data_IF_707667732866
#
_entry.id   IF_707667732866
#
_cell.length_a   1.000
_cell.length_b   1.000
_cell.length_c   1.000
_cell.angle_alpha   90.00
_cell.angle_beta   90.00
_cell.angle_gamma   90.00
#
_symmetry.space_group_name_H-M   'P 1'
#
loop_
_entity.id
_entity.type
_entity.pdbx_description
1 polymer ?
#
# COMPACT_ATOMS: atom_id res chain seq x y z
N UNK A 1 3.55 31.74 -9.48
CA UNK A 1 3.42 30.38 -9.09
C UNK A 1 3.91 28.92 -9.56
N UNK A 2 5.02 28.13 -9.60
CA UNK A 2 5.87 26.86 -10.49
C UNK A 2 4.65 26.44 -11.18
N UNK A 3 4.68 25.95 -12.37
CA UNK A 3 4.14 25.20 -12.75
C UNK A 3 4.06 23.76 -12.62
N UNK A 4 4.88 23.22 -11.36
CA UNK A 4 4.47 22.16 -10.61
C UNK A 4 3.36 21.92 -9.87
N UNK A 5 3.59 22.82 -8.77
CA UNK A 5 2.87 23.29 -7.81
C UNK A 5 1.11 23.89 -8.55
N UNK A 6 1.25 24.30 -9.61
CA UNK A 6 0.04 24.63 -10.62
C UNK A 6 -0.89 23.18 -11.09
N UNK A 7 -0.54 22.10 -11.67
CA UNK A 7 -0.41 20.83 -11.92
C UNK A 7 -0.59 20.22 -10.54
N UNK A 8 0.02 20.41 -9.89
CA UNK A 8 -0.56 19.76 -8.15
C UNK A 8 -2.15 20.06 -8.02
N UNK A 9 -2.24 21.47 -7.91
CA UNK A 9 -3.95 21.67 -7.29
C UNK A 9 -5.03 21.51 -8.40
N UNK A 10 -4.20 21.24 -9.60
CA UNK A 10 -5.35 21.09 -10.87
C UNK A 10 -5.61 20.24 -10.98
N UNK A 11 -4.70 18.71 -10.21
CA UNK A 11 -5.63 17.44 -9.85
C UNK A 11 -6.14 17.37 -8.38
N UNK A 12 -5.35 18.27 -7.56
CA UNK A 12 -6.21 18.04 -6.05
C UNK A 12 -8.04 18.97 -6.23
N UNK A 13 -7.88 20.01 -6.88
CA UNK A 13 -9.49 20.72 -7.43
C UNK A 13 -10.41 19.48 -8.29
N UNK A 14 -9.67 18.79 -8.62
CA UNK A 14 -10.88 18.06 -9.74
C UNK A 14 -11.48 17.56 -8.62
N UNK A 15 -11.57 17.25 -7.71
CA UNK A 15 -12.43 16.25 -6.97
C UNK A 15 -13.51 16.72 -5.75
N UNK A 16 -13.17 18.02 -5.47
CA UNK A 16 -13.88 18.62 -5.07
C UNK A 16 -15.34 18.48 -5.01
N UNK A 17 -15.78 17.79 -4.28
CA UNK A 17 -17.90 17.78 -3.95
C UNK A 17 -18.28 17.19 -5.35
N UNK A 18 -18.21 16.22 -5.70
CA UNK A 18 -19.43 15.39 -6.43
C UNK A 18 -18.56 14.98 -8.11
N UNK A 19 -17.49 15.32 -7.82
CA UNK A 19 -16.57 15.09 -9.22
C UNK A 19 -16.13 13.20 -9.03
N UNK A 20 -16.14 12.98 -10.51
CA UNK A 20 -15.61 11.32 -10.71
C UNK A 20 -14.28 11.32 -11.62
N UNK A 21 -13.53 10.97 -11.19
CA UNK A 21 -12.50 9.97 -12.24
C UNK A 21 -13.29 9.23 -13.05
N UNK A 22 -13.07 9.12 -14.55
CA UNK A 22 -13.24 7.94 -14.81
C UNK A 22 -11.84 7.88 -15.78
N UNK A 23 -11.09 7.07 -15.31
CA UNK A 23 -9.28 6.80 -15.78
C UNK A 23 -9.52 5.12 -16.22
N UNK A 24 -10.37 4.80 -17.27
CA UNK A 24 -10.67 3.54 -17.95
C UNK A 24 -9.76 3.17 -18.71
N UNK A 25 -8.17 3.02 -18.73
CA UNK A 25 -7.86 2.10 -19.62
C UNK A 25 -7.86 0.74 -19.98
N UNK A 26 -6.59 0.12 -20.50
CA UNK A 26 -6.77 -1.21 -21.03
C UNK A 26 -5.68 -1.55 -20.85
N UNK A 27 -5.29 -3.18 -21.06
CA UNK A 27 -4.36 -3.81 -20.76
C UNK A 27 -2.88 -3.80 -21.48
N UNK A 28 -3.73 -3.53 -23.01
CA UNK A 28 -2.63 -3.00 -24.11
C UNK A 28 -2.08 -1.35 -24.43
N UNK A 29 -3.17 -0.70 -23.60
CA UNK A 29 -3.52 0.75 -23.62
C UNK A 29 -3.67 1.48 -22.50
N UNK A 30 -2.82 1.39 -21.01
CA UNK A 30 -2.92 1.83 -19.86
C UNK A 30 -2.97 2.72 -20.33
N UNK A 31 -3.55 3.89 -19.03
CA UNK A 31 -3.73 5.37 -19.01
C UNK A 31 -2.29 5.88 -18.22
N UNK A 32 -1.04 6.47 -18.61
CA UNK A 32 -0.17 6.71 -17.99
C UNK A 32 -0.36 8.24 -17.32
N UNK A 33 -0.28 8.47 -15.91
CA UNK A 33 -0.12 9.90 -15.44
C UNK A 33 1.77 9.84 -15.08
N UNK A 34 1.80 11.12 -15.52
CA UNK A 34 3.62 11.24 -15.52
C UNK A 34 4.37 12.55 -15.74
N UNK A 35 5.37 12.81 -15.59
CA UNK A 35 5.67 13.92 -15.44
C UNK A 35 5.92 14.11 -16.66
N UNK A 36 6.01 15.58 -17.00
CA UNK A 36 6.51 16.03 -18.30
C UNK A 36 7.75 15.95 -18.71
N UNK A 37 9.12 15.46 -17.78
CA UNK A 37 10.20 14.97 -17.86
C UNK A 37 10.20 13.56 -19.06
N UNK A 38 9.37 12.76 -18.48
CA UNK A 38 9.30 11.26 -18.76
C UNK A 38 8.53 11.33 -20.65
N UNK A 39 7.49 12.38 -20.62
CA UNK A 39 6.99 12.44 -21.79
C UNK A 39 8.12 12.83 -23.22
N UNK A 40 8.83 13.91 -22.76
CA UNK A 40 9.99 14.29 -23.26
C UNK A 40 11.32 13.44 -23.52
N UNK A 41 11.36 12.40 -23.14
CA UNK A 41 12.55 11.79 -22.92
C UNK A 41 13.44 11.90 -22.07
N UNK A 42 13.77 13.46 -21.53
CA UNK A 42 14.36 13.67 -20.06
C UNK A 42 14.62 12.94 -18.92
N UNK A 43 15.73 13.08 -18.30
CA UNK A 43 15.89 12.57 -16.89
C UNK A 43 14.92 12.21 -15.87
N UNK A 44 14.63 11.17 -15.21
CA UNK A 44 12.95 10.98 -14.63
C UNK A 44 13.83 11.33 -13.06
N UNK A 45 13.10 11.67 -12.63
CA UNK A 45 13.35 11.74 -11.12
C UNK A 45 12.03 11.63 -9.91
N UNK A 46 11.69 10.63 -8.84
CA UNK A 46 11.06 11.00 -8.23
C UNK A 46 10.08 12.72 -8.01
N UNK A 47 9.05 13.09 -7.51
CA UNK A 47 8.96 14.58 -6.96
C UNK A 47 8.64 15.41 -8.67
N UNK A 48 8.03 14.70 -9.61
CA UNK A 48 8.43 15.42 -10.31
C UNK A 48 6.80 16.13 -10.65
N UNK A 49 6.47 15.86 -10.18
CA UNK A 49 4.83 16.32 -9.74
C UNK A 49 3.69 15.70 -9.03
N UNK A 50 2.87 16.62 -8.53
CA UNK A 50 2.29 16.10 -7.23
C UNK A 50 1.86 14.70 -7.29
N UNK A 51 0.57 14.17 -7.92
CA UNK A 51 0.26 12.61 -7.80
C UNK A 51 -1.06 12.80 -7.89
N UNK A 52 -1.99 12.13 -7.86
CA UNK A 52 -3.55 11.96 -8.19
C UNK A 52 -3.98 11.76 -6.55
N UNK A 53 -4.84 12.51 -6.18
CA UNK A 53 -5.41 12.63 -5.33
C UNK A 53 -7.22 12.91 -5.04
N UNK A 54 -7.88 11.93 -4.88
CA UNK A 54 -9.32 11.79 -4.56
C UNK A 54 -10.08 11.94 -3.35
N UNK A 55 -10.96 12.53 -3.05
CA UNK A 55 -11.52 13.10 -2.03
C UNK A 55 -12.66 12.65 -1.91
N UNK A 56 -13.44 12.09 -1.24
CA UNK A 56 -14.49 11.08 -1.25
C UNK A 56 -15.52 11.48 0.03
N UNK A 57 -16.42 11.15 0.26
CA UNK A 57 -17.42 11.68 1.54
C UNK A 57 -17.61 10.63 1.94
N UNK A 58 -16.95 8.99 2.45
CA UNK A 58 -16.68 8.42 3.18
C UNK A 58 -16.37 8.68 4.89
N UNK A 59 -16.89 7.75 5.61
CA UNK A 59 -16.19 7.98 7.14
C UNK A 59 -14.79 7.99 7.28
N UNK A 60 -14.36 9.02 8.08
CA UNK A 60 -13.25 8.81 8.64
C UNK A 60 -12.93 9.32 10.02
N UNK A 61 -12.58 8.34 10.82
CA UNK A 61 -12.39 8.72 12.27
C UNK A 61 -11.65 9.56 12.96
N UNK A 62 -10.62 10.59 11.64
CA UNK A 62 -10.99 11.75 12.42
C UNK A 62 -12.35 13.08 12.16
N UNK A 63 -13.00 12.44 11.80
CA UNK A 63 -15.00 13.22 12.02
C UNK A 63 -15.54 12.94 13.40
N UNK A 64 -15.99 14.02 13.74
CA UNK A 64 -16.70 14.02 14.54
C UNK A 64 -17.91 12.98 13.77
N UNK A 65 -17.62 11.91 14.97
CA UNK A 65 -18.80 10.46 14.62
C UNK A 65 -20.84 11.06 14.84
N UNK A 66 -20.77 12.23 15.59
CA UNK A 66 -22.06 12.15 15.97
C UNK A 66 -22.75 13.12 14.76
N UNK A 67 -21.41 13.71 13.95
CA UNK A 67 -22.18 14.96 12.89
C UNK A 67 -20.99 14.77 11.53
N UNK A 68 -21.10 13.15 10.98
CA UNK A 68 -20.42 12.83 9.62
C UNK A 68 -21.30 14.17 8.88
N UNK A 69 -21.84 14.74 8.29
CA UNK A 69 -22.52 15.57 7.55
C UNK A 69 -21.72 16.45 7.47
N UNK A 70 -21.58 17.63 8.27
CA UNK A 70 -20.27 18.58 8.44
C UNK A 70 -18.75 18.29 8.42
N UNK A 71 -18.39 16.77 8.73
CA UNK A 71 -17.28 16.31 8.23
C UNK A 71 -16.40 16.99 7.24
N UNK A 72 -15.39 17.72 7.52
CA UNK A 72 -14.44 18.05 6.24
C UNK A 72 -12.98 18.33 7.30
N UNK A 73 -12.14 17.35 7.21
CA UNK A 73 -10.74 16.62 7.25
C UNK A 73 -9.96 17.53 6.09
N UNK A 74 -8.72 18.41 6.21
CA UNK A 74 -8.10 18.77 5.43
C UNK A 74 -7.30 17.68 4.71
N UNK A 75 -6.97 17.62 3.87
CA UNK A 75 -6.08 16.47 3.02
C UNK A 75 -4.77 16.98 3.23
N UNK A 76 -3.42 15.95 3.06
CA UNK A 76 -2.09 16.59 2.40
C UNK A 76 -2.12 17.63 1.38
N UNK A 77 -1.31 17.77 1.07
CA UNK A 77 -0.74 18.74 0.33
C UNK A 77 -1.57 19.94 -0.24
N UNK A 78 -2.37 20.54 0.65
CA UNK A 78 -3.40 21.17 0.75
C UNK A 78 -4.61 20.97 -0.64
N UNK A 79 -4.59 19.74 -0.58
CA UNK A 79 -5.56 19.34 -1.78
C UNK A 79 -6.88 19.30 -1.85
N UNK A 80 -7.77 19.70 -0.51
CA UNK A 80 -8.85 20.12 -0.29
C UNK A 80 -9.58 19.05 1.19
N UNK A 81 -10.90 19.06 0.96
CA UNK A 81 -11.46 18.48 2.21
C UNK A 81 -11.83 17.12 2.00
N UNK A 82 -11.97 16.34 2.56
CA UNK A 82 -12.72 14.98 2.72
C UNK A 82 -13.39 14.49 3.82
N UNK A 83 -14.02 13.55 3.48
CA UNK A 83 -14.98 12.74 4.95
C UNK A 83 -16.71 13.17 4.84
N UNK A 84 -17.30 12.09 5.01
CA UNK A 84 -18.80 12.53 5.42
C UNK A 84 -19.69 10.93 5.81
N UNK A 85 -20.67 11.27 5.72
CA UNK A 85 -21.44 10.09 6.15
C UNK A 85 -21.84 8.70 5.20
N UNK A 86 -21.07 9.15 4.02
CA UNK A 86 -21.25 8.23 2.51
C UNK A 86 -20.75 7.08 2.49
N UNK A 87 -20.85 5.95 3.06
CA UNK A 87 -19.70 4.86 3.01
C UNK A 87 -19.49 4.22 1.59
N UNK A 88 -20.53 4.39 0.61
CA UNK A 88 -20.22 4.01 -0.42
C UNK A 88 -20.29 5.38 -1.06
N UNK A 89 -19.68 5.96 -1.16
CA UNK A 89 -19.13 7.24 -2.02
C UNK A 89 -17.89 6.60 -2.83
N UNK A 90 -18.54 6.74 -3.94
CA UNK A 90 -18.43 6.64 -5.45
C UNK A 90 -17.34 7.80 -6.19
N UNK A 91 -16.22 7.87 -6.00
CA UNK A 91 -14.92 8.99 -6.67
C UNK A 91 -14.96 8.87 -8.08
N UNK A 92 -15.68 7.75 -8.43
CA UNK A 92 -15.28 7.10 -10.14
C UNK A 92 -14.49 5.86 -10.22
N UNK A 93 -14.05 5.76 -11.26
CA UNK A 93 -12.90 4.55 -11.99
C UNK A 93 -11.66 4.43 -12.41
N UNK A 94 -10.21 4.01 -11.42
CA UNK A 94 -9.20 3.88 -11.90
C UNK A 94 -8.95 2.45 -12.14
N UNK A 95 -8.91 2.10 -13.72
CA UNK A 95 -8.27 1.16 -14.01
C UNK A 95 -7.55 1.01 -15.15
N UNK A 96 -6.85 0.17 -14.88
CA UNK A 96 -4.83 -0.07 -16.12
C UNK A 96 -4.30 1.88 -16.00
N UNK A 97 -4.24 2.05 -14.47
CA UNK A 97 -3.77 3.32 -14.45
C UNK A 97 -2.18 3.22 -13.74
N UNK A 98 -1.69 3.70 -14.89
CA UNK A 98 0.06 3.82 -14.16
C UNK A 98 0.20 5.30 -13.62
N UNK A 99 1.02 5.61 -12.23
CA UNK A 99 1.40 7.05 -11.70
C UNK A 99 2.63 7.09 -11.82
N UNK A 100 3.46 7.72 -12.05
CA UNK A 100 5.21 7.37 -12.09
C UNK A 100 5.45 8.64 -11.92
N UNK A 101 6.51 8.97 -10.96
CA UNK A 101 7.74 10.25 -10.65
C UNK A 101 6.78 11.24 -10.11
N UNK A 102 6.16 10.54 -9.37
CA UNK A 102 5.19 11.77 -8.52
C UNK A 102 5.78 12.02 -6.86
N UNK A 103 4.75 12.66 -6.37
CA UNK A 103 5.52 13.28 -4.88
C UNK A 103 6.14 14.33 -4.90
N UNK A 104 5.71 15.49 -5.57
CA UNK A 104 6.25 16.98 -5.22
C UNK A 104 5.84 17.31 -4.07
N UNK A 105 7.11 17.52 -3.11
CA UNK A 105 6.75 18.50 -1.75
C UNK A 105 5.98 20.05 -2.13
N UNK A 106 4.92 20.07 -1.85
CA UNK A 106 4.04 20.80 -1.78
C UNK A 106 4.54 22.39 -0.80
N UNK A 107 4.93 21.84 0.41
CA UNK A 107 5.67 22.73 1.82
C UNK A 107 6.54 21.71 2.54
N UNK A 108 7.45 22.26 2.79
CA UNK A 108 8.35 21.76 3.70
C UNK A 108 7.84 20.26 4.65
N UNK A 109 8.01 18.69 4.78
CA UNK A 109 7.40 17.50 5.13
C UNK A 109 6.07 17.66 5.17
N UNK A 110 6.13 18.09 3.61
CA UNK A 110 4.23 17.84 3.62
C UNK A 110 4.25 17.39 1.45
N UNK A 111 4.52 15.90 1.62
CA UNK A 111 4.37 15.88 0.32
C UNK A 111 3.16 14.90 -0.47
N UNK A 112 3.52 14.87 -1.45
CA UNK A 112 1.79 14.27 -2.02
C UNK A 112 2.18 12.61 -2.31
N UNK A 113 1.47 11.78 -2.40
CA UNK A 113 1.60 10.41 -2.37
C UNK A 113 1.67 10.18 -4.21
N UNK A 114 1.89 8.94 -4.84
CA UNK A 114 1.64 8.89 -5.92
C UNK A 114 0.03 8.44 -6.29
N UNK A 115 -0.87 8.09 -5.56
CA UNK A 115 -2.28 8.01 -5.32
C UNK A 115 -2.96 8.03 -3.64
N UNK A 116 -3.47 9.62 -3.46
CA UNK A 116 -4.27 9.77 -2.06
C UNK A 116 -5.44 8.88 -2.34
N UNK A 117 -6.47 8.24 -1.44
CA UNK A 117 -7.60 7.68 -1.17
C UNK A 117 -8.45 8.43 0.19
N UNK A 118 -8.33 9.65 0.33
CA UNK A 118 -8.72 10.68 1.11
C UNK A 118 -10.53 10.34 1.56
N UNK A 119 -11.13 10.23 2.57
CA UNK A 119 -12.57 9.62 2.81
C UNK A 119 -13.52 8.26 1.38
N UNK A 120 -12.44 7.87 0.10
CA UNK A 120 -12.97 7.31 -0.75
C UNK A 120 -14.00 6.11 -0.28
N UNK A 121 -15.17 6.00 -0.86
CA UNK A 121 -16.27 5.00 -0.35
C UNK A 121 -16.05 3.91 -1.05
N UNK A 122 -16.68 2.65 -0.33
CA UNK A 122 -16.79 1.32 -2.04
C UNK A 122 -17.35 1.39 -3.16
N UNK A 123 -18.24 2.31 -3.28
CA UNK A 123 -18.41 2.42 -4.59
C UNK A 123 -17.81 2.94 -6.13
N UNK A 124 -16.28 3.75 -5.16
CA UNK A 124 -15.05 3.56 -6.14
C UNK A 124 -14.48 2.11 -6.74
N UNK A 125 -14.31 2.48 -7.91
CA UNK A 125 -13.55 1.31 -8.80
C UNK A 125 -12.23 1.38 -9.03
N UNK A 126 -11.61 0.34 -8.07
CA UNK A 126 -10.17 0.47 -8.58
C UNK A 126 -9.61 -0.85 -8.74
N UNK A 127 -8.96 -0.90 -10.12
CA UNK A 127 -8.44 -2.23 -10.09
C UNK A 127 -6.98 -1.92 -11.52
N UNK A 128 -6.07 -2.95 -11.41
CA UNK A 128 -5.27 -2.78 -12.43
C UNK A 128 -4.57 -1.48 -12.18
N UNK A 129 -3.85 -1.49 -10.97
CA UNK A 129 -2.63 0.05 -10.47
C UNK A 129 -1.76 -0.12 -10.29
N UNK A 130 -0.32 0.77 -11.01
CA UNK A 130 0.74 0.88 -10.81
C UNK A 130 1.68 2.61 -10.59
N UNK A 131 2.15 2.23 -8.93
CA UNK A 131 2.47 3.68 -8.89
C UNK A 131 4.20 3.15 -9.13
N UNK A 132 5.09 3.92 -9.49
CA UNK A 132 6.25 3.74 -9.81
C UNK A 132 6.92 5.02 -9.31
N UNK A 133 8.40 4.94 -8.33
CA UNK A 133 9.22 5.99 -8.46
C UNK A 133 8.56 7.43 -7.43
N UNK A 134 7.74 7.02 -6.91
CA UNK A 134 7.11 8.47 -5.92
C UNK A 134 8.58 8.94 -5.17
N UNK A 135 7.51 10.22 -4.42
CA UNK A 135 9.07 10.68 -3.30
C UNK A 135 8.72 9.85 -2.05
N UNK A 136 7.04 10.09 -1.92
CA UNK A 136 6.85 10.06 -0.91
C UNK A 136 6.06 8.17 -0.94
N UNK A 137 4.93 8.20 -0.37
CA UNK A 137 3.97 7.02 -0.50
C UNK A 137 3.72 6.16 -1.66
N UNK A 138 3.38 5.20 -2.27
CA UNK A 138 2.92 4.64 -3.17
C UNK A 138 1.17 4.85 -3.19
N UNK A 139 0.64 4.46 -2.59
CA UNK A 139 -0.89 4.61 -2.48
C UNK A 139 -0.97 4.92 -0.77
N UNK A 140 -1.69 5.94 -0.57
CA UNK A 140 -2.26 6.02 0.76
C UNK A 140 -3.57 6.21 0.82
N UNK A 141 -4.44 5.49 2.10
CA UNK A 141 -5.60 5.69 2.33
C UNK A 141 -6.07 6.37 3.45
N UNK A 142 -6.47 7.80 3.59
CA UNK A 142 -6.89 7.95 4.68
C UNK A 142 -8.71 7.76 5.19
N UNK A 143 -9.22 7.00 6.37
CA UNK A 143 -10.63 6.74 6.31
C UNK A 143 -10.78 6.07 4.99
N UNK A 144 -12.46 5.70 5.17
CA UNK A 144 -13.19 5.16 3.65
C UNK A 144 -13.28 3.78 3.89
N UNK A 145 -13.36 3.14 2.86
CA UNK A 145 -13.73 2.08 2.48
C UNK A 145 -13.24 1.62 0.69
N UNK A 146 -12.50 2.41 0.22
CA UNK A 146 -12.06 2.22 -1.17
C UNK A 146 -11.14 0.88 -1.37
N UNK A 147 -11.88 0.25 -2.17
CA UNK A 147 -11.55 -1.35 -2.15
C UNK A 147 -10.08 -1.59 -3.74
N UNK A 148 -9.10 -2.14 -3.76
CA UNK A 148 -8.24 -2.26 -4.86
C UNK A 148 -7.75 -3.44 -5.34
N UNK A 149 -7.69 -4.06 -6.75
CA UNK A 149 -7.12 -5.41 -6.99
C UNK A 149 -6.16 -4.90 -7.97
N UNK A 150 -5.17 -5.96 -7.82
CA UNK A 150 -4.15 -5.90 -9.40
C UNK A 150 -3.37 -4.63 -9.04
N UNK A 151 -2.58 -4.65 -7.84
CA UNK A 151 -1.77 -3.14 -7.73
C UNK A 151 -0.48 -3.62 -7.32
N UNK A 152 0.74 -2.92 -7.77
CA UNK A 152 2.02 -2.95 -8.46
C UNK A 152 2.68 -1.16 -7.35
N UNK A 153 3.29 -1.57 -6.68
CA UNK A 153 4.28 -0.42 -6.54
C UNK A 153 5.92 -0.75 -6.14
N UNK A 154 6.14 0.60 -6.97
CA UNK A 154 7.73 -0.02 -7.31
C UNK A 154 8.33 0.97 -7.15
N UNK A 155 9.92 1.05 -6.05
CA UNK A 155 10.74 2.02 -5.83
C UNK A 155 9.77 3.62 -5.49
N UNK A 156 9.15 3.54 -4.71
CA UNK A 156 8.80 4.35 -4.16
C UNK A 156 9.87 4.71 -2.71
N UNK A 157 9.54 6.05 -2.30
CA UNK A 157 10.72 6.62 -1.39
C UNK A 157 10.43 6.90 0.12
N UNK A 158 8.97 6.61 0.47
CA UNK A 158 8.97 6.39 2.09
C UNK A 158 8.11 4.82 2.40
N UNK A 159 6.75 4.93 2.02
CA UNK A 159 5.95 3.46 2.26
C UNK A 159 5.64 3.46 0.92
N UNK A 160 4.96 1.78 0.63
CA UNK A 160 4.54 1.85 -0.27
C UNK A 160 2.96 1.46 -0.37
N UNK A 161 2.54 1.18 0.61
CA UNK A 161 1.06 1.16 1.29
C UNK A 161 0.90 1.32 2.53
N UNK A 162 0.32 2.76 2.53
CA UNK A 162 -0.04 3.26 3.76
C UNK A 162 -1.36 3.78 4.08
N UNK A 163 -1.68 3.59 5.37
CA UNK A 163 -3.64 3.70 5.62
C UNK A 163 -3.22 4.34 6.93
N UNK A 164 -4.42 5.09 7.70
CA UNK A 164 -4.56 5.58 8.31
C UNK A 164 -6.31 6.28 8.39
N UNK A 165 -6.70 6.55 9.80
CA UNK A 165 -7.85 7.80 9.75
C UNK A 165 -8.88 6.79 9.74
N UNK A 166 -8.98 5.41 10.18
CA UNK A 166 -9.85 4.32 9.59
C UNK A 166 -10.35 3.51 8.83
N UNK A 167 -9.69 3.32 7.71
CA UNK A 167 -9.65 2.49 6.43
C UNK A 167 -10.07 1.27 7.05
N UNK A 168 -10.97 0.91 6.13
CA UNK A 168 -11.50 -0.34 6.26
C UNK A 168 -11.74 -0.98 4.90
N UNK A 169 -11.09 -0.55 4.02
CA UNK A 169 -11.48 -1.17 2.60
C UNK A 169 -10.62 -2.50 2.48
N UNK A 170 -10.43 -2.86 1.34
CA UNK A 170 -9.62 -4.34 1.07
C UNK A 170 -8.28 -3.93 -0.42
N UNK A 171 -7.53 -5.48 -0.10
CA UNK A 171 -6.75 -5.09 -1.11
C UNK A 171 -6.24 -6.76 -1.90
N UNK A 172 -6.37 -6.70 -2.90
CA UNK A 172 -6.06 -8.20 -3.48
C UNK A 172 -5.02 -8.57 -4.57
N UNK A 173 -4.04 -9.17 -4.69
CA UNK A 173 -2.97 -9.12 -5.38
C UNK A 173 -1.98 -8.00 -5.78
N UNK A 174 -1.28 -8.04 -4.54
CA UNK A 174 -0.14 -6.35 -4.55
C UNK A 174 1.33 -7.10 -4.83
N UNK A 175 1.85 -6.11 -5.45
CA UNK A 175 3.35 -6.84 -5.75
C UNK A 175 3.91 -5.51 -4.97
N UNK A 176 4.56 -5.10 -3.82
CA UNK A 176 5.76 -4.38 -3.83
C UNK A 176 6.51 -4.80 -3.87
N UNK A 177 7.65 -3.95 -4.72
CA UNK A 177 9.20 -4.19 -4.70
C UNK A 177 9.94 -2.59 -4.55
N UNK A 178 10.93 -2.80 -3.63
CA UNK A 178 11.60 -1.43 -3.10
C UNK A 178 12.05 -1.40 -4.65
N UNK A 179 13.26 -0.28 -4.62
CA UNK A 179 13.96 -0.04 -5.48
C UNK A 179 15.07 -0.80 -5.68
N UNK A 180 16.44 -0.16 -6.14
CA UNK A 180 17.51 -0.95 -5.75
C UNK A 180 18.67 -0.85 -4.73
N UNK A 181 19.46 -1.94 -4.57
CA UNK A 181 19.65 -1.98 -3.07
C UNK A 181 20.27 -1.18 -2.38
N UNK A 182 20.67 0.46 -2.93
CA UNK A 182 21.17 1.66 -2.22
C UNK A 182 19.55 2.82 -2.40
N UNK A 183 18.93 2.32 -3.22
CA UNK A 183 17.75 3.24 -3.38
C UNK A 183 17.03 3.44 -2.10
N UNK A 184 16.45 4.59 -1.61
CA UNK A 184 15.86 5.13 -0.60
C UNK A 184 14.22 4.71 -0.93
N UNK A 185 14.11 3.67 0.67
CA UNK A 185 12.78 2.94 0.48
C UNK A 185 12.57 2.96 2.11
N UNK A 186 11.36 2.77 2.60
CA UNK A 186 10.80 2.49 3.77
C UNK A 186 10.30 1.60 3.93
N UNK A 187 8.82 1.39 4.42
CA UNK A 187 8.34 0.44 4.51
C UNK A 187 7.19 -0.19 3.37
N UNK A 188 7.34 -1.60 3.34
CA UNK A 188 6.05 -1.82 2.54
C UNK A 188 4.77 -1.85 2.56
N UNK A 189 4.64 -1.53 4.03
CA UNK A 189 3.31 -1.41 4.61
C UNK A 189 3.77 -0.32 6.05
N UNK A 190 3.08 1.20 6.18
CA UNK A 190 2.94 1.51 7.33
C UNK A 190 1.21 1.58 7.83
N UNK A 191 0.72 1.80 9.44
CA UNK A 191 -0.34 0.97 9.17
C UNK A 191 -1.02 1.79 10.15
N UNK A 192 -1.24 2.53 10.18
CA UNK A 192 -2.03 3.70 11.38
C UNK A 192 -3.69 3.75 11.83
N UNK A 193 -3.90 3.72 12.89
CA UNK A 193 -5.56 4.18 13.30
C UNK A 193 -5.56 5.65 13.21
N UNK A 194 -4.98 6.36 14.10
CA UNK A 194 -4.89 7.85 14.11
C UNK A 194 -3.51 8.52 14.76
N UNK A 195 -2.85 8.93 14.05
CA UNK A 195 -1.69 9.63 15.16
C UNK A 195 -1.85 9.80 16.42
N UNK A 196 -3.01 11.28 16.46
CA UNK A 196 -3.28 11.94 17.34
C UNK A 196 -4.27 11.57 18.49
N UNK A 197 -4.60 9.83 18.21
CA UNK A 197 -6.27 8.97 19.28
C UNK A 197 -5.75 7.79 18.56
N UNK A 198 -4.97 6.87 19.25
CA UNK A 198 -4.62 5.48 19.08
C UNK A 198 -6.30 4.56 19.15
N UNK A 199 -7.49 5.23 19.60
CA UNK A 199 -8.60 4.50 19.67
C UNK A 199 -9.75 5.07 18.99
N UNK A 200 -9.37 5.92 17.96
CA UNK A 200 -10.10 6.45 17.17
C UNK A 200 -11.11 5.65 16.70
N UNK A 201 -12.41 6.40 16.75
CA UNK A 201 -13.56 4.88 15.99
C UNK A 201 -14.22 5.81 15.04
N UNK A 202 -14.30 4.59 13.60
CA UNK A 202 -14.16 3.78 13.41
C UNK A 202 -12.69 3.27 13.22
N UNK A 203 -12.38 1.64 13.77
CA UNK A 203 -10.70 1.86 14.02
C UNK A 203 -10.54 0.98 12.29
N UNK A 204 -8.73 1.82 11.91
CA UNK A 204 -8.44 0.63 10.96
C UNK A 204 -8.47 -0.57 10.83
N UNK A 205 -8.93 -1.24 9.92
CA UNK A 205 -9.12 -2.61 9.90
C UNK A 205 -9.43 -3.03 8.44
N UNK A 206 -8.50 -2.82 7.66
CA UNK A 206 -8.30 -3.28 6.49
C UNK A 206 -8.51 -5.09 6.59
N UNK A 207 -8.26 -5.93 5.23
CA UNK A 207 -8.44 -7.16 4.82
C UNK A 207 -7.04 -6.97 3.92
N UNK A 208 -6.27 -7.17 3.29
CA UNK A 208 -4.87 -7.10 2.59
C UNK A 208 -5.09 -8.79 2.40
N UNK A 209 -4.60 -9.22 0.82
CA UNK A 209 -4.71 -11.04 0.64
C UNK A 209 -3.97 -11.10 -0.81
N UNK A 210 -3.06 -11.85 -0.86
CA UNK A 210 -2.51 -12.24 -1.80
C UNK A 210 -1.12 -11.15 -1.88
N UNK A 211 -0.39 -10.83 -0.97
CA UNK A 211 0.36 -10.06 -1.45
C UNK A 211 1.75 -10.10 -1.23
N UNK A 212 2.71 -9.67 -2.53
CA UNK A 212 3.85 -10.40 -2.00
C UNK A 212 5.03 -8.81 -1.92
N UNK A 213 6.36 -8.81 -0.80
CA UNK A 213 6.69 -7.78 -0.79
C UNK A 213 8.23 -8.34 -1.16
N UNK A 214 8.96 -7.36 -1.64
CA UNK A 214 10.59 -8.02 -2.39
C UNK A 214 10.88 -6.27 -1.59
N UNK A 215 11.50 -6.71 -0.44
CA UNK A 215 12.60 -5.54 -0.23
C UNK A 215 14.36 -5.05 -0.89
N UNK A 216 14.44 -3.90 -0.05
CA UNK A 216 15.86 -3.81 -0.73
C UNK A 216 17.15 -3.44 0.48
N UNK A 217 18.27 -3.49 0.85
CA UNK A 217 19.34 -3.52 1.72
C UNK A 217 19.57 -1.83 2.07
N UNK A 218 18.35 -0.84 1.43
CA UNK A 218 18.90 -0.01 2.22
C UNK A 218 18.48 1.01 3.56
N UNK A 219 19.41 1.49 4.31
CA UNK A 219 19.19 1.90 5.16
C UNK A 219 20.26 3.28 5.59
N UNK A 220 19.36 4.18 6.14
CA UNK A 220 20.19 5.45 6.75
C UNK A 220 20.16 5.62 8.39
N UNK A 221 20.68 6.57 8.73
CA UNK A 221 19.91 7.18 10.44
C UNK A 221 18.72 6.84 10.71
N UNK A 222 17.90 7.33 9.95
CA UNK A 222 16.38 7.75 10.17
C UNK A 222 15.32 7.03 9.48
N UNK A 223 15.66 6.15 8.45
CA UNK A 223 15.00 4.93 7.49
C UNK A 223 16.11 3.85 7.61
N UNK A 224 15.03 2.44 7.36
CA UNK A 224 15.59 1.45 6.26
C UNK A 224 14.59 1.17 5.87
N UNK A 225 15.07 -0.11 4.67
CA UNK A 225 13.89 -0.97 4.24
C UNK A 225 13.73 -1.84 5.19
N UNK A 226 12.10 -1.55 5.14
CA UNK A 226 11.25 -2.91 5.98
C UNK A 226 10.33 -3.82 5.72
N UNK A 227 9.20 -3.99 6.41
CA UNK A 227 8.11 -5.07 5.79
C UNK A 227 6.87 -4.32 6.03
N UNK A 228 6.13 -4.69 7.13
CA UNK A 228 5.07 -4.10 7.83
C UNK A 228 5.54 -3.50 9.23
N UNK A 229 5.22 -2.38 9.18
CA UNK A 229 4.61 -1.77 10.74
C UNK A 229 2.96 -1.76 10.69
N UNK A 230 2.88 -2.66 11.95
CA UNK A 230 1.41 -1.67 12.55
C UNK A 230 1.15 -1.40 13.80
N UNK A 231 0.93 0.27 14.07
CA UNK A 231 1.65 0.71 15.21
C UNK A 231 -0.49 1.59 15.29
N UNK A 232 -0.27 2.77 16.15
CA UNK A 232 -1.01 4.06 16.34
C UNK A 232 -2.29 3.23 16.26
N UNK A 233 -2.85 2.29 17.39
CA UNK A 233 -3.77 1.58 17.24
C UNK A 233 -4.64 0.85 16.26
N UNK A 234 -3.68 0.45 14.60
CA UNK A 234 -4.94 -0.10 13.64
C UNK A 234 -4.73 -1.62 14.02
N UNK A 235 -5.62 -1.84 13.65
CA UNK A 235 -6.18 -3.44 13.06
C UNK A 235 -6.06 -3.91 11.74
N UNK A 236 -6.26 -5.18 11.49
CA UNK A 236 -5.72 -5.33 10.16
C UNK A 236 -6.40 -7.13 9.90
N UNK A 237 -6.61 -7.68 8.93
CA UNK A 237 -7.11 -8.55 8.30
C UNK A 237 -5.74 -9.16 7.31
N UNK A 238 -4.57 -9.56 7.44
CA UNK A 238 -3.54 -9.67 6.64
C UNK A 238 -3.21 -11.24 6.25
N UNK A 239 -3.39 -11.68 5.15
CA UNK A 239 -3.47 -13.25 4.50
C UNK A 239 -2.93 -13.43 3.46
N UNK A 240 -2.56 -14.35 3.20
CA UNK A 240 -1.53 -15.17 1.87
C UNK A 240 -0.31 -13.75 1.71
N UNK A 241 0.66 -13.18 2.80
CA UNK A 241 1.23 -12.60 2.37
C UNK A 241 2.98 -12.71 2.63
N UNK A 242 3.95 -12.75 1.01
CA UNK A 242 4.92 -13.37 1.12
C UNK A 242 6.06 -11.92 1.64
N UNK A 243 6.99 -12.13 2.53
CA UNK A 243 7.79 -11.04 2.63
C UNK A 243 9.56 -11.78 2.70
N UNK A 244 10.54 -11.20 1.33
CA UNK A 244 11.12 -11.30 0.90
C UNK A 244 12.44 -10.10 1.13
N UNK A 245 13.50 -10.32 2.38
CA UNK A 245 13.67 -9.37 2.85
C UNK A 245 15.29 -10.23 1.95
N UNK A 246 16.16 -8.84 1.40
CA UNK A 246 17.00 -9.71 0.69
C UNK A 246 18.56 -9.36 1.97
N UNK A 247 19.83 -9.89 1.87
CA UNK A 247 20.71 -10.38 2.33
C UNK A 247 22.01 -10.33 1.34
N UNK A 248 22.84 -9.04 1.34
CA UNK A 248 24.52 -9.00 0.99
C UNK A 248 25.45 -9.26 1.78
N UNK A 249 26.45 -8.76 1.03
CA UNK A 249 27.98 -9.04 1.98
C UNK A 249 27.68 -7.19 2.75
N UNK A 250 27.21 -6.45 2.23
CA UNK A 250 27.09 -5.23 2.88
C UNK A 250 26.12 -4.67 3.56
N UNK A 251 24.72 -5.70 3.44
CA UNK A 251 23.94 -4.96 4.01
C UNK A 251 22.78 -6.04 4.02
N UNK A 252 21.72 -6.15 4.89
CA UNK A 252 20.53 -6.48 4.80
C UNK A 252 18.75 -5.50 5.03
N UNK A 253 17.73 -6.38 4.40
CA UNK A 253 16.49 -5.86 4.78
C UNK A 253 16.30 -5.33 6.22
N UNK A 254 15.97 -4.37 7.14
CA UNK A 254 15.12 -4.39 8.16
C UNK A 254 13.94 -5.58 8.36
N UNK A 255 13.44 -5.27 9.63
CA UNK A 255 12.58 -6.18 10.04
C UNK A 255 11.58 -6.93 8.84
N UNK A 256 10.96 -7.52 8.55
CA UNK A 256 9.36 -8.20 7.85
C UNK A 256 8.30 -7.90 8.62
N UNK A 257 8.27 -7.51 9.66
CA UNK A 257 6.66 -7.20 10.56
C UNK A 257 7.20 -6.88 11.84
N UNK A 258 6.85 -5.54 12.35
CA UNK A 258 6.43 -5.01 13.83
C UNK A 258 5.41 -5.00 14.20
N UNK A 259 4.58 -5.11 15.39
CA UNK A 259 3.50 -4.27 15.56
C UNK A 259 4.33 -3.27 17.63
N UNK A 260 3.56 -2.07 17.08
CA UNK A 260 3.85 -1.07 17.94
C UNK A 260 2.78 -0.24 18.57
N UNK A 261 2.74 0.53 19.62
CA UNK A 261 1.98 0.53 20.10
C UNK A 261 0.55 -0.33 21.02
N UNK A 262 0.40 0.40 22.61
CA UNK A 262 -0.60 -0.98 23.20
C UNK A 262 -1.49 -1.36 22.99
N UNK A 263 -1.83 -0.30 21.99
CA UNK A 263 -3.37 -0.48 21.26
C UNK A 263 -3.42 -1.28 20.14
N UNK A 264 -2.18 -1.44 19.33
CA UNK A 264 -1.98 -2.70 18.51
C UNK A 264 -1.90 -3.76 19.00
N UNK A 265 -0.67 -3.67 19.54
CA UNK A 265 -0.96 -4.80 20.65
C UNK A 265 -1.64 -5.42 21.22
N UNK A 266 -2.77 -4.81 21.91
CA UNK A 266 -4.14 -5.39 22.84
C UNK A 266 -4.81 -6.15 21.72
N UNK A 267 -5.11 -5.46 20.65
CA UNK A 267 -5.98 -5.91 19.14
C UNK A 267 -5.27 -7.23 18.46
N UNK A 268 -4.00 -7.28 18.73
CA UNK A 268 -3.41 -8.53 18.30
C UNK A 268 -3.80 -9.93 19.30
N UNK A 269 -3.05 -9.57 20.11
CA UNK A 269 -3.58 -10.30 21.66
C UNK A 269 -5.29 -10.63 21.44
N UNK A 270 -5.99 -9.76 21.47
CA UNK A 270 -7.32 -10.28 21.32
C UNK A 270 -7.73 -10.83 20.07
N UNK A 271 -6.93 -11.57 18.99
CA UNK A 271 -7.20 -11.56 17.73
C UNK A 271 -7.88 -11.14 16.76
N UNK A 272 -8.01 -9.20 17.28
CA UNK A 272 -8.55 -8.69 16.25
C UNK A 272 -7.88 -8.35 14.86
N UNK A 273 -6.38 -8.04 15.61
CA UNK A 273 -5.56 -8.01 14.27
C UNK A 273 -4.84 -9.21 14.21
N UNK A 274 -4.91 -10.05 12.79
CA UNK A 274 -4.45 -11.54 12.10
C UNK A 274 -3.91 -11.35 11.12
N UNK A 275 -2.72 -12.44 11.46
CA UNK A 275 -1.64 -12.47 10.06
C UNK A 275 -1.70 -13.97 9.90
N UNK A 276 -2.57 -14.47 8.85
CA UNK A 276 -2.12 -16.08 8.48
C UNK A 276 -1.80 -16.62 7.04
N UNK A 277 -1.25 -17.73 7.27
CA UNK A 277 -0.90 -18.72 5.58
C UNK A 277 0.02 -17.47 5.29
N UNK A 278 0.87 -17.20 5.64
CA UNK A 278 1.96 -15.76 5.25
C UNK A 278 3.15 -15.98 5.73
N UNK A 279 4.21 -16.04 4.84
CA UNK A 279 5.94 -16.51 5.22
C UNK A 279 6.71 -14.90 4.74
N UNK A 280 7.19 -14.88 6.17
CA UNK A 280 8.37 -14.31 6.39
C UNK A 280 9.80 -14.40 6.16
N UNK A 281 10.49 -13.98 4.87
CA UNK A 281 11.96 -14.36 4.68
C UNK A 281 12.67 -13.43 4.93
N UNK A 282 12.75 -12.77 6.02
CA UNK A 282 14.09 -11.62 6.41
C UNK A 282 15.00 -12.36 7.43
N UNK A 283 16.32 -11.70 6.62
CA UNK A 283 17.25 -11.63 7.89
C UNK A 283 17.06 -11.50 9.71
N UNK A 284 16.25 -10.67 9.65
CA UNK A 284 15.57 -10.10 11.22
C UNK A 284 14.15 -9.79 11.00
N UNK A 285 13.14 -10.79 11.00
CA UNK A 285 11.84 -11.07 10.44
C UNK A 285 11.25 -10.23 11.79
N UNK A 286 11.19 -9.89 12.39
CA UNK A 286 10.30 -9.74 13.86
C UNK A 286 10.94 -8.40 14.73
N UNK A 287 10.70 -7.57 14.93
CA UNK A 287 10.66 -6.39 15.96
C UNK A 287 9.25 -6.09 16.87
N UNK A 288 9.42 -6.02 18.25
CA UNK A 288 8.21 -5.53 19.13
C UNK A 288 7.80 -6.84 19.75
N UNK A 289 6.98 -6.45 20.77
CA UNK A 289 5.96 -7.80 21.54
C UNK A 289 4.33 -7.14 21.61
N UNK A 290 3.97 -8.66 21.39
CA UNK A 290 2.81 -8.22 21.67
C UNK A 290 1.42 -8.10 23.30
N UNK A 291 2.15 -8.50 23.84
CA UNK A 291 1.94 -8.97 25.33
C UNK A 291 3.60 -8.99 25.85
N UNK A 292 3.77 -8.15 27.97
CA UNK A 292 4.55 -8.79 28.37
C UNK A 292 5.19 -10.46 28.31
N UNK A 293 4.66 -11.10 27.59
CA UNK A 293 4.84 -12.25 27.99
C UNK A 293 4.94 -12.74 26.52
N UNK A 294 4.41 -12.11 25.50
CA UNK A 294 4.43 -12.85 23.73
C UNK A 294 4.84 -11.86 23.25
N UNK A 295 5.75 -11.96 22.19
CA UNK A 295 6.53 -11.45 21.18
C UNK A 295 5.83 -11.44 20.15
N UNK A 296 6.40 -10.43 19.06
CA UNK A 296 5.44 -10.30 17.57
C UNK A 296 5.98 -11.71 17.06
N UNK A 297 7.21 -12.07 17.31
CA UNK A 297 7.59 -13.52 16.38
C UNK A 297 6.21 -15.09 17.33
N UNK A 298 6.23 -15.04 18.57
CA UNK A 298 5.08 -16.14 18.93
C UNK A 298 3.87 -15.64 18.51
N UNK A 299 3.40 -14.56 18.57
CA UNK A 299 2.24 -14.09 18.22
C UNK A 299 2.08 -14.64 16.77
N UNK A 300 2.62 -14.54 15.96
CA UNK A 300 2.78 -14.53 14.32
C UNK A 300 3.02 -16.05 14.38
N UNK A 301 4.02 -16.75 14.32
CA UNK A 301 4.49 -18.03 14.82
C UNK A 301 2.86 -19.11 15.49
N UNK A 302 1.85 -18.06 16.21
CA UNK A 302 1.12 -19.24 16.39
C UNK A 302 -0.18 -19.31 15.50
N UNK A 303 -0.30 -18.26 14.78
CA UNK A 303 -1.50 -18.51 14.04
C UNK A 303 -0.96 -19.10 12.96
N UNK A 304 -2.22 -19.77 11.77
CA UNK A 304 -2.52 -20.92 10.95
C UNK A 304 -1.77 -20.64 10.20
N UNK A 305 -1.44 -21.35 9.47
CA UNK A 305 -0.34 -21.03 7.79
C UNK A 305 0.84 -20.66 7.93
N UNK A 306 1.28 -19.76 9.15
CA UNK A 306 2.72 -19.08 8.86
C UNK A 306 4.12 -19.75 9.21
N UNK A 307 4.74 -19.34 8.49
CA UNK A 307 6.16 -19.70 8.39
C UNK A 307 6.89 -18.28 8.18
N UNK A 308 8.22 -18.82 9.25
CA UNK A 308 9.48 -18.01 8.89
C UNK A 308 10.42 -18.79 7.81
N UNK A 309 11.58 -17.84 7.18
CA UNK A 309 12.47 -18.41 6.28
C UNK A 309 13.75 -17.87 6.51
N UNK A 310 14.55 -18.14 6.27
CA UNK A 310 16.35 -17.34 6.35
C UNK A 310 16.23 -15.67 5.73
N UNK A 311 15.86 -16.06 4.72
CA UNK A 311 15.88 -14.68 4.01
C UNK A 311 15.34 -14.90 2.22
N UNK A 312 15.43 -13.75 1.33
CA UNK A 312 14.57 -13.93 0.27
C UNK A 312 15.16 -15.19 -0.59
N UNK A 313 16.38 -15.36 -0.54
CA UNK A 313 16.72 -16.73 -1.26
C UNK A 313 16.43 -18.27 -0.93
N UNK A 314 15.52 -18.42 0.56
CA UNK A 314 14.61 -19.37 0.83
C UNK A 314 13.54 -19.54 0.32
N UNK A 315 13.01 -18.44 -0.04
CA UNK A 315 11.30 -18.35 -0.63
C UNK A 315 11.18 -17.19 -2.07
N UNK A 316 12.15 -16.94 -2.70
CA UNK A 316 11.78 -16.35 -4.14
C UNK A 316 12.98 -16.97 -5.05
N UNK A 317 13.08 -17.36 -6.01
CA UNK A 317 13.83 -17.73 -7.21
C UNK A 317 13.64 -16.93 -8.43
N UNK A 318 14.71 -15.56 -8.42
CA UNK A 318 14.19 -14.27 -9.29
C UNK A 318 12.71 -14.00 -8.38
N UNK A 319 11.58 -13.85 -9.59
CA UNK A 319 10.60 -13.36 -9.03
C UNK A 319 9.43 -14.62 -8.63
N UNK A 320 9.86 -15.58 -8.83
CA UNK A 320 9.30 -16.54 -8.47
C UNK A 320 9.43 -17.22 -7.47
N UNK A 321 8.07 -17.54 -6.22
CA UNK A 321 7.92 -18.12 -5.08
C UNK A 321 8.49 -19.81 -5.14
N UNK A 322 9.10 -19.84 -4.06
CA UNK A 322 9.97 -21.80 -4.29
C UNK A 322 9.16 -22.17 -2.55
N UNK A 323 8.42 -21.56 -2.23
CA UNK A 323 7.53 -21.95 -0.65
C UNK A 323 6.45 -22.49 -1.46
N UNK A 324 6.14 -23.34 -0.36
CA UNK A 324 4.38 -24.30 -1.17
C UNK A 324 3.89 -24.34 0.15
N UNK A 325 3.93 -23.15 0.95
CA UNK A 325 2.85 -22.89 1.84
C UNK A 325 1.35 -22.69 1.45
N UNK A 326 0.59 -23.31 1.68
CA UNK A 326 -1.29 -23.42 1.20
C UNK A 326 -1.41 -22.18 1.69
N UNK A 327 -2.26 -21.76 0.34
CA UNK A 327 -2.91 -20.37 0.70
C UNK A 327 -4.70 -21.02 1.53
N UNK A 328 -5.29 -19.36 2.31
CA UNK A 328 -6.13 -19.44 2.26
C UNK A 328 -7.00 -19.07 1.05
N UNK A 329 -8.02 -19.52 1.27
CA UNK A 329 -9.39 -19.01 0.30
C UNK A 329 -10.34 -18.33 0.64
N UNK A 330 -9.38 -17.00 -0.05
CA UNK A 330 -10.34 -15.93 0.29
C UNK A 330 -11.43 -15.42 -0.24
N UNK A 331 -12.23 -16.24 -1.10
CA UNK A 331 -13.16 -16.06 -1.70
C UNK A 331 -14.15 -16.83 -0.81
N UNK A 332 -13.58 -17.63 0.36
CA UNK A 332 -14.72 -18.13 0.86
C UNK A 332 -14.71 -16.99 2.20
N UNK A 333 -14.38 -16.04 2.44
CA UNK A 333 -14.28 -14.73 3.67
C UNK A 333 -14.88 -14.01 2.82
N UNK A 334 -14.96 -13.43 1.58
CA UNK A 334 -15.51 -12.07 1.07
C UNK A 334 -15.82 -12.46 -0.34
N UNK A 335 -16.55 -11.81 -0.65
CA UNK A 335 -16.91 -11.37 -2.51
C UNK A 335 -16.22 -10.89 -3.22
N UNK A 336 -15.41 -9.79 -2.47
CA UNK A 336 -14.62 -9.12 -2.73
C UNK A 336 -13.27 -10.23 -3.63
N UNK A 337 -13.16 -11.05 -3.06
CA UNK A 337 -11.53 -11.66 -3.09
C UNK A 337 -11.88 -13.03 -4.23
N UNK A 338 -10.78 -12.73 -5.18
CA UNK A 338 -11.38 -14.31 -6.20
C UNK A 338 -10.09 -15.11 -5.53
N UNK A 339 -10.70 -16.78 -5.68
CA UNK A 339 -9.77 -17.91 -5.02
C UNK A 339 -8.23 -17.92 -5.66
N UNK A 340 -7.57 -18.06 -5.32
CA UNK A 340 -6.22 -18.30 -5.53
C UNK A 340 -5.70 -20.26 -5.42
N UNK A 341 -5.16 -20.63 -6.14
CA UNK A 341 -4.23 -21.84 -5.63
C UNK A 341 -3.05 -21.95 -5.00
N UNK A 342 -2.43 -21.04 -5.34
CA UNK A 342 -1.16 -20.45 -4.84
C UNK A 342 -1.31 -18.71 -4.02
N UNK A 343 -0.63 -18.69 -2.75
CA UNK A 343 -0.90 -17.49 -2.34
C UNK A 343 -0.18 -16.51 -2.73
N UNK A 344 1.17 -16.98 -3.06
CA UNK A 344 2.22 -15.92 -3.37
C UNK A 344 2.47 -15.74 -5.18
N UNK A 345 1.10 -15.55 -6.11
CA UNK A 345 1.30 -15.63 -7.69
C UNK A 345 1.59 -14.07 -8.23
N UNK A 346 2.98 -14.17 -8.10
CA UNK A 346 3.53 -13.47 -9.07
C UNK A 346 3.52 -13.94 -10.45
N UNK A 347 2.74 -15.34 -10.80
CA UNK A 347 2.84 -15.86 -11.58
C UNK A 347 1.53 -15.19 -12.67
N UNK A 348 0.21 -15.11 -12.14
CA UNK A 348 -1.21 -14.18 -12.48
C UNK A 348 -1.18 -12.93 -12.72
N UNK A 349 -0.60 -12.33 -11.45
CA UNK A 349 -0.59 -10.47 -11.67
C UNK A 349 0.09 -10.10 -12.65
N UNK A 350 1.05 -10.89 -12.93
CA UNK A 350 1.85 -10.55 -14.37
C UNK A 350 1.78 -11.43 -15.33
N UNK A 351 1.48 -11.37 -17.02
CA UNK A 351 1.66 -12.22 -18.03
C UNK A 351 2.65 -12.48 -18.02
N UNK A 352 3.67 -13.86 -18.58
CA UNK A 352 4.27 -14.28 -18.93
C UNK A 352 5.51 -13.30 -19.70
N UNK A 353 5.80 -11.69 -19.41
CA UNK A 353 6.57 -11.27 -20.23
C UNK A 353 6.60 -9.96 -19.22
N UNK A 354 6.91 -10.52 -17.86
CA UNK A 354 7.24 -9.23 -17.23
C UNK A 354 8.80 -8.94 -17.47
N UNK A 355 8.62 -7.56 -18.11
CA UNK A 355 9.90 -7.42 -18.48
C UNK A 355 10.90 -6.41 -17.22
N UNK A 356 12.29 -6.64 -17.32
CA UNK A 356 12.58 -6.56 -16.07
C UNK A 356 13.66 -5.44 -16.51
N UNK A 357 13.40 -4.52 -17.32
CA UNK A 357 14.56 -3.45 -17.66
C UNK A 357 15.33 -2.96 -16.70
N UNK A 358 16.49 -3.03 -16.41
CA UNK A 358 17.05 -3.06 -15.19
C UNK A 358 16.25 -2.63 -13.74
N UNK A 359 15.74 -1.64 -12.99
CA UNK A 359 15.26 -1.76 -11.47
C UNK A 359 14.03 -1.41 -12.04
N UNK A 360 13.42 -1.71 -13.24
CA UNK A 360 11.93 -1.22 -13.61
C UNK A 360 11.26 -2.66 -13.88
N UNK A 361 10.09 -2.75 -13.08
CA UNK A 361 9.25 -3.64 -13.74
C UNK A 361 8.50 -3.18 -14.46
N UNK A 362 8.51 -3.70 -15.63
CA UNK A 362 7.44 -3.12 -16.96
C UNK A 362 6.77 -4.06 -17.35
N UNK A 363 5.26 -4.21 -16.65
CA UNK A 363 4.58 -5.00 -16.61
C UNK A 363 3.44 -4.74 -18.18
N UNK A 364 4.10 -5.64 -19.34
CA UNK A 364 3.25 -5.59 -20.59
C UNK A 364 1.70 -6.70 -19.86
N UNK A 365 0.74 -6.15 -19.46
CA UNK A 365 0.11 -6.96 -19.30
C UNK A 365 -1.49 -7.25 -20.97
N UNK A 366 -1.16 -8.19 -20.96
CA UNK A 366 -2.04 -8.84 -21.81
C UNK A 366 -3.23 -9.67 -21.63
N UNK A 367 -4.15 -8.99 -22.69
CA UNK A 367 -5.94 -9.81 -21.99
C UNK A 367 -5.82 -11.13 -21.97
N UNK A 368 -5.07 -12.00 -22.49
CA UNK A 368 -5.12 -13.26 -22.19
C UNK A 368 -5.15 -14.03 -20.84
N UNK A 369 -4.98 -13.74 -19.69
CA UNK A 369 -5.03 -14.22 -18.21
C UNK A 369 -5.09 -13.74 -17.13
N UNK A 370 -6.69 -12.94 -17.19
CA UNK A 370 -7.46 -13.04 -16.42
C UNK A 370 -8.85 -13.28 -16.05
#
# INVERSE_FOLDING_TARGET
MNKQKLAAKIWASANQMRSKIEANGTATNPIVMTSVQDVIGSPTAAGQWGGLVLLGKAPSNKCDQADLANCQVEAEGEAGNYGGPDADDNSGTLNYVVVKHAGFEVIPDNELNGITFAGVGSGTQCSNIQVHQNVDDGIEMFGGSVSCKNVVLTANGDDSVDWADGWNGKLQFVLVKHGADDSKSNRAIEADNQSGNFTATPVSNPTIANMTIIGNTFKSADMDSEGILLRAGTSAKLHNILIAGPKTDTGAMGECLEIESTQSQALAASAKLVMTHSVLGCPEPFKGTVSPTMTVKQWFEGQQGNKTAADQAAVLNGLYTIDTTAAKDMAAVDSFFTKTLNPFHLRRVYPREAYVDGDVVRLRMTAAQF
#
